data_IF_533893748529
#
_entry.id   IF_533893748529
#
_cell.length_a   1.000
_cell.length_b   1.000
_cell.length_c   1.000
_cell.angle_alpha   90.00
_cell.angle_beta   90.00
_cell.angle_gamma   90.00
#
_symmetry.space_group_name_H-M   'P 1'
#
loop_
_entity.id
_entity.type
_entity.pdbx_description
1 polymer ?
#
# COMPACT_ATOMS: atom_id res chain seq x y z
N UNK A 1 -0.70 7.08 -21.38
CA UNK A 1 1.00 7.57 -21.68
C UNK A 1 1.38 7.61 -20.21
N UNK A 2 1.01 8.19 -19.58
CA UNK A 2 1.89 8.53 -18.12
C UNK A 2 1.79 7.87 -17.03
N UNK A 3 1.43 6.41 -17.18
CA UNK A 3 1.90 5.01 -16.52
C UNK A 3 3.24 4.52 -16.90
N UNK A 4 3.60 4.57 -18.18
CA UNK A 4 4.47 4.26 -19.05
C UNK A 4 6.05 5.21 -19.20
N UNK A 5 5.07 6.63 -18.95
CA UNK A 5 6.44 7.36 -18.88
C UNK A 5 7.04 7.56 -17.11
N UNK A 6 5.70 7.52 -16.20
CA UNK A 6 6.68 7.28 -14.68
C UNK A 6 7.56 5.91 -14.75
N UNK A 7 7.31 4.93 -15.80
CA UNK A 7 7.98 3.82 -15.85
C UNK A 7 9.38 3.66 -16.08
N UNK A 8 9.32 4.64 -17.31
CA UNK A 8 10.21 4.84 -18.17
C UNK A 8 11.67 6.13 -17.39
N UNK A 9 10.70 7.05 -16.12
CA UNK A 9 11.76 7.90 -15.20
C UNK A 9 12.07 6.67 -14.25
N UNK A 10 11.01 5.98 -13.64
CA UNK A 10 11.95 5.32 -12.51
C UNK A 10 13.00 4.01 -13.12
N UNK A 11 12.89 3.63 -14.33
CA UNK A 11 14.11 2.65 -15.06
C UNK A 11 15.20 3.67 -15.22
N UNK A 12 15.10 5.17 -15.57
CA UNK A 12 16.68 5.72 -15.76
C UNK A 12 17.07 6.37 -14.91
N UNK A 13 16.25 6.54 -13.32
CA UNK A 13 16.65 7.47 -12.28
C UNK A 13 17.78 6.12 -11.96
N UNK A 14 17.06 4.75 -11.72
CA UNK A 14 18.02 3.65 -11.15
C UNK A 14 19.15 3.54 -12.10
N UNK A 15 19.35 3.80 -13.27
CA UNK A 15 20.84 3.75 -13.44
C UNK A 15 21.66 4.59 -13.51
N UNK A 16 21.14 5.93 -13.85
CA UNK A 16 21.38 7.14 -13.50
C UNK A 16 20.44 8.35 -12.70
N UNK A 17 20.86 8.67 -11.28
CA UNK A 17 19.92 9.24 -10.54
C UNK A 17 19.74 10.67 -11.08
N UNK A 18 21.02 11.41 -11.74
CA UNK A 18 21.02 12.71 -12.05
C UNK A 18 20.43 12.63 -13.94
N UNK A 19 20.15 11.93 -14.05
CA UNK A 19 18.87 11.96 -15.41
C UNK A 19 17.56 12.01 -15.02
N UNK A 20 17.15 13.33 -14.84
CA UNK A 20 15.92 13.07 -14.61
C UNK A 20 15.31 13.57 -15.78
N UNK A 21 13.83 13.08 -16.10
CA UNK A 21 13.35 13.69 -17.80
C UNK A 21 14.30 12.43 -18.83
N UNK A 22 14.45 11.74 -18.71
CA UNK A 22 15.32 10.53 -19.79
C UNK A 22 14.02 10.24 -20.74
N UNK A 23 14.32 10.00 -22.31
CA UNK A 23 13.64 9.31 -23.34
C UNK A 23 12.00 8.35 -22.30
N UNK A 24 11.09 8.68 -22.43
CA UNK A 24 9.88 7.64 -22.31
C UNK A 24 10.16 6.57 -23.44
N UNK A 25 10.46 5.34 -23.17
CA UNK A 25 10.03 3.78 -23.97
C UNK A 25 8.75 4.21 -24.42
N UNK A 26 9.05 3.65 -25.50
CA UNK A 26 7.69 3.85 -26.66
C UNK A 26 6.61 2.32 -26.20
N UNK A 27 7.28 1.65 -25.18
CA UNK A 27 6.39 0.87 -24.54
C UNK A 27 6.51 0.20 -23.77
N UNK A 28 5.53 -0.77 -23.16
CA UNK A 28 5.79 -1.78 -22.06
C UNK A 28 7.00 -2.64 -22.18
N UNK A 29 6.80 -3.36 -23.66
CA UNK A 29 7.31 -4.46 -24.15
C UNK A 29 8.58 -3.60 -24.26
N UNK A 30 9.53 -2.31 -24.56
CA UNK A 30 10.62 -2.08 -24.77
C UNK A 30 11.26 -1.49 -23.18
N UNK A 31 10.20 -1.43 -23.01
CA UNK A 31 10.91 -1.34 -21.14
C UNK A 31 11.29 -1.95 -20.33
N UNK A 32 10.11 -3.77 -20.57
CA UNK A 32 10.72 -5.02 -20.22
C UNK A 32 11.85 -5.02 -20.36
N UNK A 33 11.88 -5.48 -21.86
CA UNK A 33 13.40 -6.07 -22.46
C UNK A 33 14.35 -5.10 -21.97
N UNK A 34 13.98 -4.28 -21.81
CA UNK A 34 15.50 -3.44 -20.81
C UNK A 34 15.56 -3.28 -19.79
N UNK A 35 14.58 -4.06 -19.04
CA UNK A 35 15.03 -4.53 -17.36
C UNK A 35 15.49 -5.75 -17.56
N UNK A 36 14.89 -6.72 -18.54
CA UNK A 36 16.07 -7.71 -18.47
C UNK A 36 17.59 -7.94 -18.48
N UNK A 37 17.55 -6.99 -19.63
CA UNK A 37 18.98 -6.31 -20.39
C UNK A 37 19.90 -5.98 -18.64
N UNK A 38 19.28 -5.09 -18.03
CA UNK A 38 19.58 -4.46 -16.86
C UNK A 38 20.09 -5.63 -15.72
N UNK A 39 19.04 -6.95 -15.81
CA UNK A 39 18.86 -7.83 -14.87
C UNK A 39 20.29 -8.77 -14.81
N UNK A 40 20.56 -8.66 -16.23
CA UNK A 40 21.73 -9.44 -16.25
C UNK A 40 23.15 -8.67 -16.20
N UNK A 41 23.47 -7.47 -16.18
CA UNK A 41 24.60 -6.63 -15.75
C UNK A 41 24.57 -6.41 -14.27
N UNK A 42 23.62 -6.53 -13.76
CA UNK A 42 23.45 -6.10 -12.50
C UNK A 42 23.24 -7.65 -11.53
N UNK A 43 23.65 -7.80 -9.93
CA UNK A 43 23.67 -8.71 -9.35
C UNK A 43 22.25 -8.67 -8.54
N UNK A 44 21.28 -8.32 -8.80
CA UNK A 44 20.14 -8.34 -7.97
C UNK A 44 19.23 -6.76 -8.88
N UNK A 45 18.36 -6.80 -9.66
CA UNK A 45 17.32 -6.08 -9.54
C UNK A 45 16.17 -6.38 -9.36
N UNK A 46 15.55 -5.78 -8.28
CA UNK A 46 14.39 -5.88 -7.17
C UNK A 46 13.60 -4.31 -8.24
N UNK A 47 12.11 -5.33 -8.90
CA UNK A 47 11.31 -4.24 -9.37
C UNK A 47 10.09 -4.05 -8.73
N UNK A 48 9.33 -3.44 -7.79
CA UNK A 48 8.13 -2.98 -7.10
C UNK A 48 7.11 -2.25 -8.20
N UNK A 49 5.98 -2.80 -8.41
CA UNK A 49 4.80 -2.26 -9.18
C UNK A 49 3.33 -2.22 -8.45
N UNK A 50 2.87 -1.34 -8.39
CA UNK A 50 1.90 -1.02 -7.59
C UNK A 50 0.57 -1.24 -8.98
N UNK A 51 0.73 -2.48 -8.83
CA UNK A 51 -0.05 -3.63 -10.09
C UNK A 51 -1.81 -3.11 -10.81
N UNK A 52 -2.40 -2.89 -9.25
CA UNK A 52 -3.49 -2.40 -9.43
C UNK A 52 -4.21 -1.83 -10.66
N UNK A 53 -3.26 -0.34 -10.31
CA UNK A 53 -3.73 1.06 -11.27
C UNK A 53 -3.18 0.40 -12.81
N UNK A 54 -2.06 -0.11 -12.66
CA UNK A 54 -1.36 -0.37 -14.21
C UNK A 54 -2.25 -1.51 -14.82
N UNK A 55 -2.70 -2.61 -14.20
CA UNK A 55 -3.72 -3.55 -14.66
C UNK A 55 -4.99 -3.08 -15.37
N UNK A 56 -5.70 -2.02 -14.43
CA UNK A 56 -6.64 -1.45 -14.58
C UNK A 56 -6.40 -0.34 -16.12
N UNK A 57 -5.18 0.04 -16.29
CA UNK A 57 -4.55 1.20 -17.43
C UNK A 57 -4.65 0.60 -18.01
N UNK A 58 -3.57 -0.74 -18.09
CA UNK A 58 -3.35 -1.45 -19.01
C UNK A 58 -3.22 -2.52 -19.16
N UNK A 59 -5.10 -3.36 -19.55
CA UNK A 59 -5.41 -4.73 -19.25
C UNK A 59 -3.62 -6.02 -20.23
N UNK A 60 -3.07 -5.62 -21.33
CA UNK A 60 -2.36 -6.76 -21.86
C UNK A 60 -1.35 -6.87 -20.90
N UNK A 61 -0.67 -5.72 -19.77
CA UNK A 61 0.19 -6.39 -18.80
C UNK A 61 0.47 -7.45 -18.66
N UNK A 62 -0.66 -8.07 -17.69
CA UNK A 62 -0.60 -9.22 -17.24
C UNK A 62 -0.20 -10.32 -17.85
N UNK A 63 -0.30 -10.48 -19.23
CA UNK A 63 -0.20 -11.89 -19.99
C UNK A 63 1.55 -11.50 -20.30
N UNK A 64 1.65 -9.85 -20.50
CA UNK A 64 3.15 -9.58 -20.85
C UNK A 64 3.89 -10.39 -19.68
N UNK A 65 3.54 -9.61 -18.20
CA UNK A 65 4.04 -10.07 -17.37
C UNK A 65 4.48 -11.71 -16.82
N UNK A 66 3.03 -12.21 -17.72
CA UNK A 66 3.62 -13.78 -17.52
C UNK A 66 4.41 -14.35 -18.39
N UNK A 67 4.62 -13.81 -19.62
CA UNK A 67 5.52 -14.32 -20.73
C UNK A 67 6.93 -13.89 -20.16
N UNK A 68 6.93 -12.83 -19.63
CA UNK A 68 8.27 -12.00 -19.21
C UNK A 68 8.83 -13.18 -17.77
N UNK A 69 8.20 -13.77 -17.12
CA UNK A 69 7.95 -13.82 -15.79
C UNK A 69 8.62 -15.65 -16.30
N UNK A 70 8.00 -15.80 -16.99
CA UNK A 70 8.11 -17.77 -17.61
C UNK A 70 9.33 -17.48 -18.30
N UNK A 71 9.94 -17.01 -19.51
CA UNK A 71 11.43 -16.86 -20.65
C UNK A 71 12.21 -15.96 -19.79
N UNK A 72 12.13 -14.87 -19.26
CA UNK A 72 13.43 -13.98 -18.50
C UNK A 72 13.68 -14.40 -17.06
N UNK A 73 12.64 -13.58 -16.20
CA UNK A 73 12.78 -13.64 -14.77
C UNK A 73 13.56 -14.21 -13.59
N UNK A 74 12.08 -15.86 -14.21
CA UNK A 74 13.03 -17.00 -13.59
C UNK A 74 14.03 -17.26 -13.46
N UNK A 75 14.61 -16.96 -14.62
CA UNK A 75 16.45 -17.79 -15.24
C UNK A 75 17.41 -16.35 -14.60
N UNK A 76 16.55 -15.29 -14.71
CA UNK A 76 17.45 -13.92 -14.66
C UNK A 76 17.38 -13.11 -13.02
N UNK A 77 18.40 -12.52 -12.44
CA UNK A 77 18.52 -12.00 -10.98
C UNK A 77 17.68 -11.00 -10.64
N UNK A 78 16.40 -11.13 -11.08
CA UNK A 78 15.26 -10.08 -11.34
C UNK A 78 14.09 -10.76 -10.01
N UNK A 79 13.79 -9.98 -9.06
CA UNK A 79 12.89 -10.26 -8.13
C UNK A 79 12.04 -9.32 -8.30
N UNK A 80 10.58 -9.59 -8.65
CA UNK A 80 9.20 -8.77 -8.98
C UNK A 80 8.27 -8.82 -7.84
N UNK A 81 8.45 -7.66 -7.49
CA UNK A 81 7.39 -7.58 -5.91
C UNK A 81 5.72 -7.01 -6.98
N UNK A 82 4.84 -7.10 -6.67
CA UNK A 82 3.87 -6.61 -7.42
C UNK A 82 2.62 -6.21 -6.16
N UNK A 83 2.50 -4.68 -5.42
CA UNK A 83 1.74 -4.35 -4.48
C UNK A 83 0.66 -3.37 -4.64
N UNK A 84 -0.09 -3.65 -3.89
CA UNK A 84 -1.95 -2.81 -4.27
C UNK A 84 -2.76 -2.76 -3.11
N UNK A 85 -2.85 -1.39 -2.63
CA UNK A 85 -3.80 -1.13 -1.65
C UNK A 85 -5.61 -1.74 -1.79
N UNK A 86 -6.04 -2.32 -2.99
CA UNK A 86 -6.89 -2.96 -3.24
C UNK A 86 -7.03 -4.23 -3.48
N UNK A 87 -6.87 -4.55 -2.11
CA UNK A 87 -7.26 -6.37 -1.88
C UNK A 87 -8.15 -6.99 -2.99
N UNK A 88 -9.38 -6.46 -2.95
CA UNK A 88 -10.47 -7.22 -3.96
C UNK A 88 -10.23 -7.28 -5.60
N UNK A 89 -9.41 -6.34 -5.83
CA UNK A 89 -8.44 -6.31 -7.30
C UNK A 89 -7.54 -7.37 -7.16
N UNK A 90 -6.70 -7.13 -6.08
CA UNK A 90 -5.44 -8.37 -6.18
C UNK A 90 -5.73 -9.32 -6.24
N UNK A 91 -7.30 -9.85 -5.14
CA UNK A 91 -7.58 -11.27 -5.56
C UNK A 91 -7.91 -11.31 -7.05
N UNK A 92 -9.07 -10.76 -7.35
CA UNK A 92 -9.85 -11.38 -8.56
C UNK A 92 -8.68 -11.17 -10.02
N UNK A 93 -7.67 -10.09 -9.90
CA UNK A 93 -7.03 -10.00 -11.21
C UNK A 93 -5.26 -10.61 -10.95
N UNK A 94 -5.16 -10.38 -9.94
CA UNK A 94 -3.95 -11.20 -9.54
C UNK A 94 -3.72 -12.99 -8.92
N UNK A 95 -4.41 -13.02 -8.28
CA UNK A 95 -4.74 -14.47 -7.57
C UNK A 95 -5.93 -15.50 -8.05
N UNK A 96 -6.63 -14.80 -9.26
CA UNK A 96 -7.44 -15.97 -9.75
C UNK A 96 -7.20 -16.59 -10.61
N UNK A 97 -8.11 -18.09 -10.58
CA UNK A 97 -7.38 -19.10 -11.50
C UNK A 97 -7.45 -19.55 -12.57
N UNK A 98 -8.05 -18.47 -13.52
CA UNK A 98 -8.27 -17.91 -15.14
C UNK A 98 -7.20 -16.83 -15.71
N UNK A 99 -6.59 -16.33 -14.35
CA UNK A 99 -5.63 -15.21 -14.87
C UNK A 99 -4.30 -15.46 -14.70
N UNK A 100 -3.31 -14.68 -15.70
CA UNK A 100 -2.17 -15.14 -16.50
C UNK A 100 -0.87 -15.53 -15.50
N UNK A 101 -1.24 -14.61 -14.14
CA UNK A 101 -0.28 -14.84 -13.00
C UNK A 101 0.15 -15.86 -12.46
N UNK A 102 -1.95 -16.55 -12.60
CA UNK A 102 -1.68 -17.79 -11.57
C UNK A 102 -0.43 -19.02 -11.41
N UNK A 103 -0.71 -19.33 -10.29
CA UNK A 103 1.21 -20.51 -10.15
C UNK A 103 1.94 -19.65 -10.51
N UNK A 104 2.51 -18.69 -10.73
CA UNK A 104 4.00 -17.98 -11.05
C UNK A 104 4.30 -17.08 -9.34
N UNK A 105 3.49 -16.97 -8.75
CA UNK A 105 3.97 -16.35 -7.01
C UNK A 105 4.81 -17.38 -6.38
N UNK A 106 5.66 -16.78 -5.66
CA UNK A 106 6.70 -17.38 -4.99
C UNK A 106 6.71 -16.99 -3.19
N UNK A 107 5.98 -15.97 -3.14
CA UNK A 107 5.61 -15.25 -2.10
C UNK A 107 3.94 -14.80 -1.90
N UNK A 108 3.42 -14.34 -0.46
CA UNK A 108 2.29 -14.04 -0.63
C UNK A 108 2.55 -13.36 0.93
N UNK A 109 2.05 -11.96 0.73
CA UNK A 109 2.46 -11.08 2.48
C UNK A 109 0.92 -10.08 1.98
N UNK A 110 0.66 -10.77 3.20
CA UNK A 110 -1.47 -9.69 3.73
C UNK A 110 -0.55 -8.69 4.70
N UNK A 111 -0.50 -8.11 4.36
CA UNK A 111 0.58 -6.72 5.39
C UNK A 111 -0.79 -6.15 6.14
N UNK A 112 -1.38 -6.81 7.56
CA UNK A 112 -1.53 -5.75 8.42
C UNK A 112 -1.59 -4.40 9.26
N UNK A 113 -2.27 -4.20 10.15
CA UNK A 113 -1.63 -3.17 11.40
C UNK A 113 -0.97 -3.86 11.94
N UNK A 114 -0.11 -3.00 12.97
CA UNK A 114 0.48 -3.48 13.98
C UNK A 114 -0.11 -4.38 14.97
N UNK A 115 0.48 -5.47 15.51
CA UNK A 115 0.19 -6.11 16.53
C UNK A 115 0.73 -5.29 17.85
N UNK A 116 0.20 -5.76 18.79
CA UNK A 116 0.51 -4.98 20.50
C UNK A 116 1.61 -5.21 20.16
N UNK A 117 2.76 -6.34 19.78
CA UNK A 117 4.13 -6.78 20.00
C UNK A 117 4.88 -5.72 19.06
N UNK A 118 4.54 -5.62 17.48
CA UNK A 118 4.86 -4.33 16.98
C UNK A 118 5.11 -2.92 17.43
N UNK A 119 3.76 -2.99 18.29
CA UNK A 119 3.68 -1.67 18.70
C UNK A 119 4.29 -0.96 20.19
N UNK A 120 4.80 -2.34 20.54
CA UNK A 120 5.72 -2.58 21.82
C UNK A 120 7.39 -2.13 21.32
N UNK A 121 7.45 -2.67 20.83
CA UNK A 121 9.15 -2.74 19.54
C UNK A 121 9.05 -0.96 18.97
N UNK A 122 7.69 -0.51 18.30
CA UNK A 122 7.61 0.99 18.14
C UNK A 122 7.94 1.77 19.24
N UNK A 123 7.24 1.94 20.27
CA UNK A 123 7.63 2.64 21.30
C UNK A 123 8.37 2.24 22.27
N UNK A 124 9.28 1.80 22.37
CA UNK A 124 10.70 1.24 23.12
C UNK A 124 10.65 2.02 24.77
N UNK A 125 10.42 3.50 24.63
CA UNK A 125 10.25 4.07 25.88
C UNK A 125 9.24 4.27 26.57
N UNK A 126 7.98 3.57 25.93
CA UNK A 126 6.54 3.24 26.65
C UNK A 126 6.72 2.31 27.41
N UNK A 127 5.39 2.38 28.94
CA UNK A 127 5.12 0.94 29.51
C UNK A 127 3.99 -0.29 28.76
N UNK A 128 3.57 -1.07 28.93
CA UNK A 128 3.30 -1.36 27.71
C UNK A 128 1.24 -1.63 28.18
N UNK A 129 1.07 -0.74 28.84
CA UNK A 129 -0.14 0.11 29.08
C UNK A 129 0.02 1.24 28.52
N UNK A 130 0.60 2.30 28.55
CA UNK A 130 0.66 2.94 27.27
C UNK A 130 0.78 2.88 25.86
N UNK A 131 1.63 1.74 25.60
CA UNK A 131 1.86 0.95 24.17
C UNK A 131 0.22 0.44 23.92
N UNK A 132 -0.23 -0.19 24.74
CA UNK A 132 -1.38 -0.40 24.90
C UNK A 132 -3.06 0.49 24.48
N UNK A 133 -2.89 1.77 24.89
CA UNK A 133 -3.59 3.08 24.55
C UNK A 133 -3.73 3.11 23.48
N UNK A 134 -2.36 3.13 23.08
CA UNK A 134 -1.99 4.27 21.68
C UNK A 134 -2.13 2.98 20.35
N UNK A 135 -2.17 1.43 20.84
CA UNK A 135 -2.45 0.85 19.95
C UNK A 135 -3.73 0.81 19.74
N UNK A 136 -4.51 0.32 20.80
CA UNK A 136 -6.12 0.85 20.68
C UNK A 136 -6.68 1.64 19.79
N UNK A 137 -6.28 2.74 20.41
CA UNK A 137 -6.92 4.11 19.92
C UNK A 137 -6.57 4.57 18.43
N UNK A 138 -5.14 4.08 17.84
CA UNK A 138 -5.14 3.75 16.68
C UNK A 138 -5.55 2.78 15.80
N UNK A 139 -6.28 1.77 15.82
CA UNK A 139 -6.05 0.09 15.75
C UNK A 139 -4.82 -0.45 14.85
N UNK A 140 -3.51 0.46 15.26
CA UNK A 140 -2.26 -0.52 15.24
C UNK A 140 -1.92 0.03 13.67
N UNK A 141 -2.72 1.35 13.45
CA UNK A 141 -2.24 1.64 11.98
C UNK A 141 -0.78 2.55 12.01
N UNK A 142 0.17 1.74 10.79
CA UNK A 142 1.45 2.49 11.82
C UNK A 142 1.69 3.67 11.48
N UNK A 143 0.84 4.33 10.25
CA UNK A 143 0.92 5.83 9.88
C UNK A 143 0.01 6.67 11.37
N UNK A 144 -1.02 6.31 12.26
CA UNK A 144 -1.42 6.79 13.05
C UNK A 144 -0.69 6.58 14.41
N UNK A 145 -0.02 5.80 14.69
CA UNK A 145 1.10 5.41 15.66
C UNK A 145 2.19 6.53 15.57
N UNK A 146 2.57 6.92 14.36
CA UNK A 146 3.96 7.67 14.01
C UNK A 146 3.43 9.10 14.31
N UNK A 147 2.14 9.42 14.18
CA UNK A 147 2.11 10.47 14.71
C UNK A 147 1.36 10.58 15.95
N UNK A 148 1.81 10.10 17.02
CA UNK A 148 1.61 9.90 18.57
C UNK A 148 2.94 10.27 18.86
N UNK A 149 2.78 10.82 20.19
CA UNK A 149 4.20 11.55 20.48
C UNK A 149 4.29 10.31 21.93
N UNK A 150 5.39 9.97 22.01
CA UNK A 150 5.73 8.94 23.30
C UNK A 150 5.99 10.26 24.79
N UNK A 151 6.32 11.26 24.31
CA UNK A 151 6.39 12.63 25.20
C UNK A 151 5.32 13.39 25.94
N UNK A 152 3.97 13.02 24.99
CA UNK A 152 3.05 13.42 25.46
C UNK A 152 2.24 12.35 26.62
N UNK A 153 1.00 12.81 27.27
CA UNK A 153 0.21 11.90 27.81
C UNK A 153 -0.52 11.48 26.53
N UNK A 154 -1.68 10.77 27.15
CA UNK A 154 -2.59 9.89 25.68
C UNK A 154 -3.25 10.61 25.78
N UNK A 155 -3.88 11.80 26.88
CA UNK A 155 -4.90 13.12 26.44
C UNK A 155 -4.33 13.79 25.42
N UNK A 156 -2.99 14.19 26.02
CA UNK A 156 -2.29 14.91 24.87
C UNK A 156 -2.38 14.57 23.11
N UNK A 157 -2.04 13.62 22.98
CA UNK A 157 -1.74 12.87 21.67
C UNK A 157 -3.31 12.89 21.19
N UNK A 158 -4.63 12.72 21.99
CA UNK A 158 -5.85 12.37 20.99
C UNK A 158 -6.29 14.03 20.97
N UNK A 159 -6.00 15.28 21.81
CA UNK A 159 -6.23 16.36 21.58
C UNK A 159 -5.77 16.80 20.48
N UNK A 160 -4.55 16.58 20.03
CA UNK A 160 -3.56 17.17 18.89
C UNK A 160 -3.81 16.48 18.19
N UNK A 161 -4.06 15.14 17.95
CA UNK A 161 -3.92 14.13 16.41
C UNK A 161 -5.34 14.46 16.20
N UNK A 162 -6.38 14.29 17.11
CA UNK A 162 -8.01 13.27 16.56
C UNK A 162 -8.87 14.74 17.11
N UNK A 163 -8.87 15.62 17.96
CA UNK A 163 -9.78 16.63 17.89
C UNK A 163 -9.36 18.16 17.87
N UNK A 164 -8.05 17.83 16.97
CA UNK A 164 -7.56 19.54 16.45
C UNK A 164 -7.64 19.20 15.10
N UNK A 165 -8.67 20.34 14.63
CA UNK A 165 -9.21 20.26 13.22
C UNK A 165 -8.54 20.59 12.06
N UNK A 166 -7.05 20.97 12.35
CA UNK A 166 -5.85 21.28 11.32
C UNK A 166 -5.34 19.66 11.68
N UNK A 167 -5.38 19.14 12.67
CA UNK A 167 -4.94 17.57 12.30
C UNK A 167 -5.17 16.48 11.44
N UNK A 168 -4.40 15.68 11.20
CA UNK A 168 -4.53 14.99 9.72
C UNK A 168 -5.65 13.88 9.93
N UNK A 169 -5.62 13.12 11.66
CA UNK A 169 -6.48 12.68 11.71
C UNK A 169 -8.24 12.90 12.20
N UNK A 170 -8.10 14.19 11.96
CA UNK A 170 -9.72 15.01 12.37
C UNK A 170 -10.51 14.37 11.67
N UNK A 171 -10.36 14.31 10.00
CA UNK A 171 -10.81 14.01 8.85
C UNK A 171 -10.90 12.71 8.88
N UNK A 172 -9.77 11.77 9.15
CA UNK A 172 -9.83 10.63 8.88
C UNK A 172 -11.11 9.22 8.81
N UNK A 173 -11.90 9.18 10.46
CA UNK A 173 -13.01 8.74 10.59
C UNK A 173 -13.83 8.48 9.01
N UNK A 174 -14.38 10.22 9.27
CA UNK A 174 -14.98 10.34 7.56
C UNK A 174 -14.47 9.88 5.99
N UNK A 175 -13.48 10.06 6.66
CA UNK A 175 -12.79 9.60 4.91
C UNK A 175 -12.47 8.03 4.68
N UNK A 176 -12.19 7.62 5.90
CA UNK A 176 -12.66 5.70 5.83
C UNK A 176 -13.79 5.18 5.47
N UNK A 177 -14.58 6.28 5.92
CA UNK A 177 -16.48 5.76 5.74
C UNK A 177 -16.68 5.63 4.18
N UNK A 178 -16.59 7.19 3.98
CA UNK A 178 -16.78 7.68 2.44
C UNK A 178 -16.27 6.58 1.51
N UNK A 179 -14.79 6.06 1.83
CA UNK A 179 -14.47 4.93 1.05
C UNK A 179 -14.72 3.40 1.27
N UNK A 180 -15.11 3.08 2.42
CA UNK A 180 -15.72 2.03 2.58
C UNK A 180 -16.99 1.35 2.32
N UNK A 181 -17.55 2.22 2.66
CA UNK A 181 -19.37 2.58 2.84
C UNK A 181 -19.78 3.09 1.57
N UNK A 182 -21.28 2.16 1.29
CA UNK A 182 -21.68 2.92 -0.19
C UNK A 182 -22.80 3.99 0.35
N UNK A 183 -23.03 4.03 1.65
CA UNK A 183 -24.08 5.26 2.30
C UNK A 183 -23.17 5.73 3.30
N UNK A 184 -23.01 6.45 3.05
CA UNK A 184 -21.77 6.76 4.81
C UNK A 184 -22.86 7.48 5.68
N UNK A 185 -23.93 8.24 5.31
CA UNK A 185 -24.83 8.72 5.71
C UNK A 185 -25.64 8.03 6.86
N UNK A 186 -25.99 6.74 6.40
CA UNK A 186 -26.68 5.65 7.36
C UNK A 186 -25.84 5.32 8.10
N UNK A 187 -24.30 4.94 7.89
CA UNK A 187 -23.77 4.38 9.37
C UNK A 187 -23.32 5.60 10.27
N UNK A 188 -23.02 7.32 9.76
CA UNK A 188 -22.52 8.46 10.30
C UNK A 188 -23.48 8.05 11.59
N UNK A 189 -25.03 7.91 11.02
CA UNK A 189 -26.26 8.53 12.17
C UNK A 189 -26.23 7.30 12.96
N UNK A 190 -25.66 5.94 12.87
CA UNK A 190 -25.71 4.56 13.87
C UNK A 190 -24.46 5.09 14.45
N UNK A 191 -23.43 5.34 13.87
CA UNK A 191 -22.15 5.84 14.99
C UNK A 191 -22.56 6.87 15.84
N UNK A 192 -23.18 7.76 15.56
CA UNK A 192 -23.39 8.88 16.17
C UNK A 192 -24.83 8.55 17.21
N UNK A 193 -25.52 7.88 17.01
CA UNK A 193 -26.71 7.26 17.91
C UNK A 193 -26.04 6.20 19.14
N UNK A 194 -25.32 5.62 18.86
CA UNK A 194 -24.01 4.90 19.39
C UNK A 194 -23.31 5.86 20.81
N UNK A 195 -22.78 7.07 20.00
CA UNK A 195 -21.73 7.65 20.52
C UNK A 195 -22.82 8.77 21.87
N UNK A 196 -24.03 8.93 21.47
CA UNK A 196 -25.21 9.61 21.96
C UNK A 196 -25.77 8.19 23.33
N UNK A 197 -25.40 7.16 23.53
CA UNK A 197 -25.27 6.37 24.30
C UNK A 197 -26.79 5.27 24.07
N UNK A 198 -26.89 5.32 22.82
CA UNK A 198 -28.32 4.55 22.19
C UNK A 198 -27.71 2.87 22.06
N UNK A 199 -28.44 1.90 23.01
CA UNK A 199 -28.06 0.61 22.99
C UNK A 199 -28.69 -0.25 22.60
N UNK A 200 -29.99 0.28 21.87
CA UNK A 200 -30.98 -0.49 21.36
C UNK A 200 -31.81 -0.02 20.35
N UNK A 201 -32.26 -0.53 18.81
CA UNK A 201 -32.91 0.52 17.78
C UNK A 201 -34.35 0.85 18.44
N UNK A 202 -34.21 2.20 18.19
CA UNK A 202 -35.34 2.66 18.93
C UNK A 202 -36.32 2.55 17.71
#
# INVERSE_FOLDING_TARGET
MENLARFSDAIHAYEDPSYLDGPNFASFEQAFKYLVHLSEKNDRLILVIKFPYLAKAYPPISSMLQSYIDHYFKQNKLFLILCGSSMSFMEKQVLGYKIPLYGRRTAQFKLKPFSLHDAEEFFPQLNKEEVFELNAITGGIPLYLSLMSPKKSLRENIKDNFLTTSAMLYAEPMSLLNQELREPASYSSIISAIAAGASRQS
#
